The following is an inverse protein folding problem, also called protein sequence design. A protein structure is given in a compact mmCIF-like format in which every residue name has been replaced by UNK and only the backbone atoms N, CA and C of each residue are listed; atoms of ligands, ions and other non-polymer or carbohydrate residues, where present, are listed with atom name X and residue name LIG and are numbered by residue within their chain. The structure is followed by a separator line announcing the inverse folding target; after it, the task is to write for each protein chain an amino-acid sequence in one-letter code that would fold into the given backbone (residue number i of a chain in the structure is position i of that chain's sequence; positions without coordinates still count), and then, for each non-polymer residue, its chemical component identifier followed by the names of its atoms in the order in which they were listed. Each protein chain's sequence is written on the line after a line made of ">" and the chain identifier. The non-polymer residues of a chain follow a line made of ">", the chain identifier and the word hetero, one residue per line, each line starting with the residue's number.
data_IF_019491886774
#
_entry.id   IF_019491886774
#
_cell.length_a   1.000
_cell.length_b   1.000
_cell.length_c   1.000
_cell.angle_alpha   90.00
_cell.angle_beta   90.00
_cell.angle_gamma   90.00
#
_symmetry.space_group_name_H-M   'P 1'
#
loop_
_entity.id
_entity.type
_entity.pdbx_description
1 polymer ?
#
# COMPACT_ATOMS: atom_id res chain seq x y z
N UNK A 1 -1.78 -1.86 16.74
CA UNK A 1 -1.54 -1.11 15.33
C UNK A 1 -1.37 -2.24 14.43
N UNK A 2 -1.73 -2.13 13.46
CA UNK A 2 -1.46 -2.98 12.00
C UNK A 2 -1.16 -2.27 10.72
N UNK A 3 -0.38 -2.83 9.85
CA UNK A 3 0.25 -2.21 8.19
C UNK A 3 0.10 -3.38 7.45
N UNK A 4 -0.46 -2.82 6.33
CA UNK A 4 -0.41 -3.60 5.48
C UNK A 4 -0.24 -3.18 3.50
N UNK A 5 1.10 -3.87 3.11
CA UNK A 5 1.50 -3.48 1.50
C UNK A 5 1.54 -4.65 0.65
N UNK A 6 1.24 -4.24 -0.44
CA UNK A 6 1.59 -5.07 -1.27
C UNK A 6 2.09 -4.89 -2.63
N UNK A 7 2.86 -5.78 -3.14
CA UNK A 7 3.64 -5.90 -4.46
C UNK A 7 2.99 -6.55 -5.64
N UNK A 8 3.30 -5.98 -6.54
CA UNK A 8 2.78 -6.93 -7.95
C UNK A 8 4.18 -6.66 -9.06
N UNK A 9 4.69 -7.79 -9.01
CA UNK A 9 5.73 -8.04 -10.10
C UNK A 9 5.25 -8.69 -11.41
N UNK A 10 5.60 -8.06 -12.84
CA UNK A 10 5.62 -8.99 -14.00
C UNK A 10 6.70 -9.89 -14.28
N UNK A 11 6.31 -11.11 -13.61
CA UNK A 11 7.62 -12.36 -14.21
C UNK A 11 8.13 -12.29 -15.55
N UNK A 12 7.02 -12.54 -16.24
CA UNK A 12 7.02 -12.17 -17.57
C UNK A 12 5.51 -13.19 -18.64
N UNK A 13 5.80 -13.87 -19.51
CA UNK A 13 4.33 -14.40 -20.32
C UNK A 13 4.35 -15.70 -20.48
N UNK A 14 3.59 -16.43 -20.15
CA UNK A 14 3.01 -18.05 -20.47
C UNK A 14 1.82 -18.13 -21.11
N UNK A 15 1.72 -18.91 -22.39
CA UNK A 15 1.12 -18.86 -23.15
C UNK A 15 0.66 -17.38 -23.78
N UNK A 16 1.16 -16.77 -23.68
CA UNK A 16 0.62 -15.32 -24.31
C UNK A 16 -0.06 -14.29 -22.94
N UNK A 17 0.07 -14.68 -22.20
CA UNK A 17 -0.31 -14.36 -21.01
C UNK A 17 0.02 -13.86 -19.72
N UNK A 18 0.26 -12.72 -19.06
CA UNK A 18 1.07 -11.85 -17.92
C UNK A 18 1.21 -13.02 -16.83
N UNK A 19 2.31 -12.94 -16.57
CA UNK A 19 2.53 -14.29 -15.46
C UNK A 19 3.02 -13.08 -14.36
N UNK A 20 2.41 -13.07 -13.28
CA UNK A 20 2.57 -11.99 -12.26
C UNK A 20 2.99 -12.86 -10.76
N UNK A 21 3.75 -12.30 -10.15
CA UNK A 21 4.34 -12.64 -8.57
C UNK A 21 3.05 -11.54 -7.78
N UNK A 22 2.70 -12.35 -6.99
CA UNK A 22 2.47 -11.43 -5.84
C UNK A 22 2.22 -11.54 -4.77
N UNK A 23 2.88 -10.73 -4.01
CA UNK A 23 3.48 -10.84 -2.36
C UNK A 23 2.97 -9.56 -1.51
N UNK A 24 2.68 -9.51 -0.60
CA UNK A 24 2.34 -8.70 0.83
C UNK A 24 2.56 -8.92 1.94
N UNK A 25 2.78 -8.05 2.64
CA UNK A 25 3.37 -7.99 4.19
C UNK A 25 2.01 -7.19 5.06
N UNK A 26 2.30 -8.41 6.02
CA UNK A 26 1.23 -7.52 7.32
C UNK A 26 2.24 -7.48 8.30
N UNK A 27 2.35 -6.36 8.85
CA UNK A 27 2.81 -5.62 10.45
C UNK A 27 2.10 -5.56 11.41
N UNK A 28 2.35 -6.50 12.19
CA UNK A 28 1.14 -6.26 13.46
C UNK A 28 2.32 -5.84 14.79
N UNK A 29 2.19 -4.21 15.51
CA UNK A 29 2.78 -3.99 15.89
C UNK A 29 1.88 -3.88 17.81
N UNK A 30 2.44 -3.88 18.59
CA UNK A 30 1.78 -4.10 20.30
C UNK A 30 3.05 -4.04 20.47
N UNK A 31 2.29 -2.64 21.70
CA UNK A 31 3.81 -1.91 22.34
C UNK A 31 5.07 -1.78 21.43
N UNK A 32 6.02 -2.29 22.34
CA UNK A 32 7.47 -2.11 21.44
C UNK A 32 7.59 -3.58 20.70
N UNK A 33 6.95 -4.63 20.38
CA UNK A 33 7.21 -5.55 19.76
C UNK A 33 6.25 -5.47 18.39
N UNK A 34 7.15 -6.23 17.65
CA UNK A 34 6.73 -5.97 15.99
C UNK A 34 6.87 -7.29 15.40
N UNK A 35 5.79 -7.88 14.63
CA UNK A 35 5.79 -8.95 14.16
C UNK A 35 5.65 -8.65 12.55
N UNK A 36 6.42 -9.57 11.56
CA UNK A 36 5.77 -9.35 9.97
C UNK A 36 5.60 -10.60 9.54
N UNK A 37 4.50 -10.92 8.67
CA UNK A 37 3.73 -12.07 7.86
C UNK A 37 3.84 -11.33 6.86
N UNK A 38 4.57 -12.69 6.15
CA UNK A 38 4.50 -12.48 4.60
C UNK A 38 3.69 -13.44 3.99
N UNK A 39 2.71 -12.75 2.75
CA UNK A 39 1.58 -13.88 2.06
C UNK A 39 2.21 -13.33 0.62
N UNK A 40 2.76 -15.27 0.12
CA UNK A 40 3.79 -15.16 -0.79
C UNK A 40 4.98 -15.02 -0.82
N UNK A 41 5.99 -15.35 -1.94
CA UNK A 41 5.80 -14.77 -3.33
C UNK A 41 4.50 -15.74 -4.20
N UNK A 42 3.36 -15.16 -4.42
CA UNK A 42 2.04 -16.08 -5.31
C UNK A 42 2.52 -16.06 -6.77
N UNK A 43 2.84 -16.80 -7.72
CA UNK A 43 2.55 -16.71 -8.91
C UNK A 43 1.52 -17.28 -9.54
N UNK A 44 0.76 -15.84 -10.48
CA UNK A 44 -0.76 -16.08 -11.02
C UNK A 44 -0.55 -15.65 -12.04
N UNK A 45 -1.38 -16.23 -12.95
CA UNK A 45 -1.57 -16.31 -14.55
C UNK A 45 -2.61 -14.98 -14.49
N UNK A 46 -2.43 -13.95 -15.01
CA UNK A 46 -3.46 -12.73 -15.41
C UNK A 46 -4.55 -12.94 -15.98
N UNK A 47 -6.11 -12.99 -15.92
CA UNK A 47 -6.58 -13.06 -16.29
C UNK A 47 -6.81 -12.41 -17.51
N UNK A 48 -7.63 -12.71 -18.75
CA UNK A 48 -7.49 -11.67 -19.88
C UNK A 48 -8.78 -10.95 -19.73
N UNK A 49 -7.94 -9.31 -19.19
CA UNK A 49 -8.90 -8.28 -19.12
C UNK A 49 -9.13 -7.82 -20.16
N UNK A 50 -9.92 -7.88 -20.87
CA UNK A 50 -10.71 -6.93 -22.02
C UNK A 50 -10.43 -5.44 -21.33
N UNK A 51 -9.00 -4.83 -21.32
CA UNK A 51 -8.99 -3.63 -20.91
C UNK A 51 -9.64 -2.16 -21.58
N UNK A 52 -10.66 -1.49 -21.82
CA UNK A 52 -11.15 -0.02 -22.28
C UNK A 52 -9.89 0.85 -21.14
N UNK A 53 -9.28 0.26 -20.09
CA UNK A 53 -8.59 1.24 -19.69
C UNK A 53 -7.17 1.45 -19.71
N UNK A 54 -6.86 2.20 -19.48
CA UNK A 54 -5.04 2.70 -19.51
C UNK A 54 -4.14 1.96 -18.65
N UNK A 55 -4.81 1.47 -17.63
CA UNK A 55 -3.91 0.55 -16.21
C UNK A 55 -3.37 -0.52 -16.43
N UNK A 56 -1.90 -0.89 -16.42
CA UNK A 56 -1.24 -2.23 -16.67
C UNK A 56 -2.13 -3.28 -16.24
N UNK A 57 -1.85 -4.28 -16.75
CA UNK A 57 -2.55 -5.60 -16.26
C UNK A 57 -2.07 -5.91 -14.07
N UNK A 58 -0.73 -5.60 -14.31
CA UNK A 58 -0.16 -5.64 -12.70
C UNK A 58 -0.68 -4.61 -11.93
N UNK A 59 -1.26 -3.26 -12.55
CA UNK A 59 -1.51 -1.82 -11.87
C UNK A 59 -3.30 -2.52 -11.09
N UNK A 60 -3.90 -3.37 -12.00
CA UNK A 60 -4.95 -4.07 -11.88
C UNK A 60 -5.49 -4.92 -10.54
N UNK A 61 -4.30 -5.90 -10.75
CA UNK A 61 -3.99 -6.65 -10.29
C UNK A 61 -3.17 -6.92 -8.83
N UNK A 62 -2.44 -5.69 -8.57
CA UNK A 62 -1.91 -4.99 -7.23
C UNK A 62 -2.92 -4.64 -6.58
N UNK A 63 -4.05 -3.73 -7.24
CA UNK A 63 -5.44 -3.42 -6.19
C UNK A 63 -6.27 -3.96 -5.82
N UNK A 64 -6.48 -5.04 -6.66
CA UNK A 64 -7.35 -6.30 -6.52
C UNK A 64 -6.79 -7.09 -5.40
N UNK A 65 -5.04 -7.53 -5.06
CA UNK A 65 -4.70 -8.51 -4.10
C UNK A 65 -4.47 -8.00 -3.13
N UNK A 66 -3.79 -6.48 -3.29
CA UNK A 66 -4.10 -5.53 -1.78
C UNK A 66 -4.88 -5.76 -1.25
N UNK A 67 -6.30 -5.22 -2.33
CA UNK A 67 -7.58 -5.17 -1.23
C UNK A 67 -7.93 -6.57 -0.32
N UNK A 68 -7.58 -7.93 -1.08
CA UNK A 68 -8.05 -8.63 -0.26
C UNK A 68 -7.60 -8.96 0.55
N UNK A 69 -5.46 -8.59 0.85
CA UNK A 69 -5.07 -8.66 1.89
C UNK A 69 -5.62 -8.08 3.09
N UNK A 70 -5.65 -6.37 2.43
CA UNK A 70 -6.50 -5.51 3.60
C UNK A 70 -7.84 -5.87 4.25
N UNK A 71 -8.65 -6.48 3.41
CA UNK A 71 -10.24 -7.04 3.59
C UNK A 71 -9.61 -8.14 4.87
N UNK A 72 -9.00 -9.27 4.49
CA UNK A 72 -8.42 -10.32 5.71
C UNK A 72 -8.24 -9.73 7.05
N UNK A 73 -6.98 -9.04 6.99
CA UNK A 73 -6.54 -8.34 7.97
C UNK A 73 -7.75 -7.65 8.81
N UNK A 74 -8.52 -6.48 8.00
CA UNK A 74 -9.34 -6.19 8.87
C UNK A 74 -10.67 -6.87 9.76
N UNK A 75 -10.63 -8.33 9.23
CA UNK A 75 -11.55 -9.25 9.88
C UNK A 75 -10.70 -10.09 10.98
N UNK A 76 -9.67 -10.13 11.06
CA UNK A 76 -8.33 -10.66 12.06
C UNK A 76 -7.76 -9.85 13.23
N UNK A 77 -8.25 -8.42 12.91
CA UNK A 77 -7.77 -7.31 13.49
C UNK A 77 -8.81 -6.33 14.21
N UNK A 78 -9.76 -6.86 15.25
CA UNK A 78 -10.41 -5.80 16.24
C UNK A 78 -9.83 -4.94 16.80
N UNK A 79 -10.59 -4.16 17.31
CA UNK A 79 -10.14 -2.79 18.43
C UNK A 79 -8.58 -2.40 17.81
N UNK A 80 -8.09 -2.61 16.21
CA UNK A 80 -7.22 -1.84 15.75
C UNK A 80 -6.71 -0.45 14.88
N UNK A 81 -5.57 -0.41 15.43
CA UNK A 81 -5.82 1.07 14.25
C UNK A 81 -5.00 0.37 12.99
N UNK A 82 -5.35 0.61 11.96
CA UNK A 82 -5.06 0.14 10.50
C UNK A 82 -4.47 0.90 9.77
N UNK A 83 -3.44 0.94 9.07
CA UNK A 83 -2.25 1.89 8.46
C UNK A 83 -2.46 1.31 6.73
N UNK A 84 -2.35 2.00 6.14
CA UNK A 84 -2.99 1.64 4.63
C UNK A 84 -1.96 2.73 3.85
N UNK A 85 -0.75 2.70 3.14
CA UNK A 85 0.26 3.26 2.09
C UNK A 85 -0.85 3.71 1.04
N UNK A 86 -1.85 4.05 0.93
CA UNK A 86 -2.82 4.90 0.36
C UNK A 86 -3.99 6.05 0.72
N UNK A 87 -4.43 6.52 -0.02
CA UNK A 87 -5.74 7.36 0.22
C UNK A 87 -6.95 6.16 0.28
N UNK A 88 -7.78 6.64 1.54
CA UNK A 88 -8.93 5.79 1.58
C UNK A 88 -9.93 5.51 0.30
N UNK A 89 -9.87 6.58 -0.40
CA UNK A 89 -10.11 6.49 -1.66
C UNK A 89 -10.33 5.51 -2.90
N UNK A 90 -9.01 4.89 -2.49
CA UNK A 90 -8.34 4.13 -3.30
C UNK A 90 -8.90 2.36 -2.84
N UNK A 91 -9.65 2.32 -1.79
CA UNK A 91 -10.38 1.12 -0.90
C UNK A 91 -11.38 1.42 -0.34
N UNK A 92 -12.79 1.47 -1.16
CA UNK A 92 -13.93 1.86 -1.13
C UNK A 92 -14.53 0.55 -0.30
N UNK A 93 -14.31 -0.45 0.27
CA UNK A 93 -15.19 -1.30 0.17
C UNK A 93 -14.44 -2.45 1.43
N UNK A 94 -13.70 -1.64 2.25
CA UNK A 94 -12.67 -2.20 2.94
C UNK A 94 -13.95 -2.80 4.58
N UNK A 95 -14.30 -4.24 4.60
CA UNK A 95 -15.11 -4.67 6.07
C UNK A 95 -14.57 -4.40 6.71
N UNK A 96 -14.80 -3.05 7.69
CA UNK A 96 -14.54 -2.89 9.06
C UNK A 96 -15.16 -3.79 9.95
N UNK A 97 -14.32 -4.81 10.63
CA UNK A 97 -14.80 -5.42 11.98
C UNK A 97 -14.70 -4.79 13.23
N UNK A 98 -15.74 -4.78 13.85
CA UNK A 98 -16.10 -4.27 15.30
C UNK A 98 -16.09 -2.70 15.83
N UNK A 99 -16.32 -2.25 16.29
CA UNK A 99 -16.99 -1.29 17.16
C UNK A 99 -15.20 -1.05 17.62
N UNK A 100 -14.83 0.22 17.47
CA UNK A 100 -12.93 0.47 18.07
C UNK A 100 -11.88 0.66 17.28
N UNK A 101 -12.01 -0.11 16.05
CA UNK A 101 -10.78 -0.15 15.19
C UNK A 101 -11.14 1.26 14.28
N UNK A 102 -10.21 1.88 13.98
CA UNK A 102 -9.37 2.68 13.45
C UNK A 102 -8.70 2.59 12.10
N UNK A 103 -8.94 3.08 10.89
CA UNK A 103 -8.46 2.81 9.61
C UNK A 103 -7.77 4.51 9.37
N UNK A 104 -6.46 4.23 8.86
CA UNK A 104 -6.01 5.74 8.42
C UNK A 104 -5.05 4.82 6.96
N UNK A 105 -5.75 5.60 6.01
CA UNK A 105 -4.92 5.89 4.95
C UNK A 105 -3.98 6.75 4.48
N UNK A 106 -2.18 7.03 4.45
CA UNK A 106 -1.47 7.60 4.49
C UNK A 106 -1.11 8.09 3.36
N UNK A 107 -1.33 8.83 2.56
CA UNK A 107 -0.54 9.15 1.07
C UNK A 107 0.59 10.07 1.09
N UNK A 108 1.98 10.02 0.65
CA UNK A 108 3.04 11.20 0.64
C UNK A 108 2.95 11.91 -0.86
N UNK A 109 2.37 11.38 -1.79
CA UNK A 109 2.32 11.98 -2.72
C UNK A 109 0.69 12.38 -3.47
N UNK A 110 0.31 13.37 -2.96
CA UNK A 110 -0.94 14.13 -2.53
C UNK A 110 -0.91 15.82 -3.26
N UNK A 111 -1.77 15.62 -4.08
CA UNK A 111 -1.91 17.09 -4.74
C UNK A 111 -2.17 17.81 -2.95
N UNK A 112 -2.73 17.61 -2.16
CA UNK A 112 -3.77 17.75 -1.16
C UNK A 112 -2.11 18.41 -0.32
N UNK A 113 -0.98 17.10 0.13
CA UNK A 113 0.06 17.39 0.80
C UNK A 113 0.93 18.28 0.06
N UNK A 114 1.36 18.06 -1.10
CA UNK A 114 1.72 19.51 -1.47
C UNK A 114 1.62 20.55 -1.43
N UNK A 115 0.52 21.18 -1.86
CA UNK A 115 0.23 22.38 -1.38
C UNK A 115 -0.20 23.10 -0.38
N UNK A 116 -0.20 22.17 0.85
CA UNK A 116 -0.46 22.29 2.71
C UNK A 116 0.28 22.32 3.63
N UNK A 117 1.12 21.30 2.80
CA UNK A 117 2.56 20.84 3.64
C UNK A 117 2.93 21.72 4.25
N UNK A 118 3.50 22.98 3.10
CA UNK A 118 4.41 24.42 3.67
C UNK A 118 3.57 24.74 5.10
N UNK A 119 2.33 25.00 4.95
CA UNK A 119 2.02 25.70 5.50
C UNK A 119 2.27 25.02 7.73
N UNK A 120 2.15 23.80 7.19
CA UNK A 120 2.89 22.86 8.63
C UNK A 120 4.06 23.14 8.58
N UNK A 121 4.73 23.42 7.64
CA UNK A 121 6.35 24.01 7.97
C UNK A 121 7.09 24.68 8.96
N UNK A 122 6.17 25.80 9.46
CA UNK A 122 6.68 26.21 10.49
C UNK A 122 6.41 25.94 12.05
N UNK A 123 5.33 24.44 12.04
CA UNK A 123 5.34 24.09 13.12
C UNK A 123 6.40 23.52 14.19
N UNK A 124 6.74 23.34 15.35
CA UNK A 124 7.64 23.07 15.64
C UNK A 124 6.98 22.19 16.75
N UNK A 125 6.24 20.85 16.59
CA UNK A 125 5.12 19.89 17.24
C UNK A 125 4.52 19.17 15.95
N UNK A 126 3.66 18.39 16.42
CA UNK A 126 2.58 17.66 15.53
C UNK A 126 1.63 18.81 15.01
N UNK A 127 1.55 19.16 13.83
CA UNK A 127 0.36 19.90 13.29
C UNK A 127 -0.43 18.92 12.49
N UNK A 128 -1.52 19.59 12.73
CA UNK A 128 -2.78 18.65 11.78
C UNK A 128 -3.58 19.96 11.06
N UNK A 129 -3.21 20.41 9.86
CA UNK A 129 -4.14 21.06 8.75
C UNK A 129 -5.18 20.69 8.48
N UNK A 130 -6.35 20.48 9.60
CA UNK A 130 -7.76 19.92 9.45
C UNK A 130 -8.63 20.79 8.45
N UNK A 131 -8.48 19.96 6.86
CA UNK A 131 -9.52 20.38 6.53
C UNK A 131 -10.52 19.36 6.34
N UNK A 132 -11.43 19.73 7.15
CA UNK A 132 -12.48 18.74 7.10
C UNK A 132 -12.91 18.84 5.34
N UNK A 133 -12.22 18.48 4.34
CA UNK A 133 -12.85 18.03 3.07
C UNK A 133 -13.66 16.70 3.13
N UNK A 134 -14.70 17.14 2.08
CA UNK A 134 -15.91 16.13 1.95
C UNK A 134 -16.21 14.48 2.35
N UNK A 135 -16.63 14.58 3.51
CA UNK A 135 -16.90 13.51 4.03
C UNK A 135 -17.53 12.52 3.22
N UNK A 136 -16.48 11.38 2.53
CA UNK A 136 -17.39 10.37 1.52
C UNK A 136 -17.27 8.96 2.29
N UNK A 137 -18.55 9.13 0.92
CA UNK A 137 -19.35 7.71 1.94
C UNK A 137 -18.56 6.50 1.59
N UNK A 138 -17.95 5.83 3.03
CA UNK A 138 -17.86 4.64 3.07
C UNK A 138 -17.92 3.83 4.17
N UNK A 139 -18.44 2.33 3.76
CA UNK A 139 -19.21 1.72 4.15
C UNK A 139 -19.19 1.22 5.37
N UNK A 140 -19.81 1.60 5.99
CA UNK A 140 -19.77 2.11 8.06
C UNK A 140 -20.09 3.12 8.22
N UNK A 141 -20.00 4.46 7.25
CA UNK A 141 -19.60 5.84 8.25
C UNK A 141 -18.78 7.00 7.04
N UNK A 142 -18.17 7.89 7.69
CA UNK A 142 -17.68 8.91 6.90
C UNK A 142 -16.21 8.83 7.18
N UNK A 143 -15.51 9.28 6.10
CA UNK A 143 -13.99 9.43 6.07
C UNK A 143 -13.54 10.62 6.41
N UNK A 144 -12.56 11.51 7.46
CA UNK A 144 -12.48 12.68 7.58
C UNK A 144 -11.02 12.47 6.51
N UNK A 145 -10.94 13.44 6.28
CA UNK A 145 -9.35 13.78 5.44
C UNK A 145 -8.85 15.25 5.84
N UNK A 146 -7.12 14.85 5.88
CA UNK A 146 -6.76 16.22 6.93
C UNK A 146 -5.14 15.40 6.16
N UNK A 147 -4.24 16.90 6.25
CA UNK A 147 -2.71 17.00 6.19
C UNK A 147 -2.65 16.76 7.29
N UNK A 148 -1.46 16.09 7.35
CA UNK A 148 -0.40 15.65 9.23
C UNK A 148 1.05 16.15 8.71
N UNK A 149 1.49 16.59 9.92
CA UNK A 149 2.99 16.39 10.06
C UNK A 149 3.02 15.82 11.35
N UNK A 150 3.19 14.69 11.38
CA UNK A 150 3.28 13.73 12.69
C UNK A 150 4.59 14.34 13.71
N UNK A 151 5.80 14.64 13.30
CA UNK A 151 7.14 14.33 13.24
C UNK A 151 8.08 16.34 13.73
N UNK A 152 8.57 16.71 14.45
CA UNK A 152 9.38 18.07 14.34
C UNK A 152 10.05 18.00 12.77
N UNK A 153 9.97 18.44 12.00
CA UNK A 153 11.12 18.85 10.95
C UNK A 153 10.85 17.51 9.91
N UNK A 154 9.95 16.78 10.11
CA UNK A 154 8.76 15.84 9.08
C UNK A 154 8.32 16.01 8.06
N UNK A 155 8.14 15.14 6.62
CA UNK A 155 7.13 15.40 5.87
C UNK A 155 5.69 15.41 6.23
N UNK A 156 5.17 16.27 5.79
CA UNK A 156 3.71 16.52 6.00
C UNK A 156 3.17 15.61 4.71
N UNK A 157 1.97 15.05 5.17
CA UNK A 157 1.25 14.09 4.18
C UNK A 157 -0.07 14.08 4.06
N UNK A 158 -0.94 13.20 3.08
CA UNK A 158 -2.34 13.48 3.35
C UNK A 158 -2.62 12.13 4.21
N UNK A 159 -4.07 12.30 5.30
CA UNK A 159 -4.10 11.22 6.16
C UNK A 159 -5.40 11.29 5.24
N UNK A 160 -6.04 10.01 5.44
CA UNK A 160 -7.43 9.58 5.35
C UNK A 160 -7.83 9.12 6.43
N UNK A 161 -9.12 9.41 7.08
CA UNK A 161 -9.31 8.67 8.86
C UNK A 161 -10.44 8.50 8.69
N UNK A 162 -11.03 7.06 9.30
CA UNK A 162 -11.80 6.15 9.58
C UNK A 162 -12.86 5.55 11.06
N UNK A 163 -13.34 6.03 11.71
CA UNK A 163 -14.52 6.85 11.56
C UNK A 163 -14.10 8.39 11.36
N UNK A 164 -14.78 9.12 10.55
CA UNK A 164 -13.84 10.56 10.83
C UNK A 164 -14.17 11.32 12.09
N UNK A 165 -14.82 11.12 13.03
CA UNK A 165 -15.38 11.37 14.32
C UNK A 165 -14.02 11.35 15.00
N UNK A 166 -13.26 10.38 14.93
CA UNK A 166 -12.03 9.74 15.72
C UNK A 166 -10.89 10.32 15.08
N UNK A 167 -10.48 10.72 14.12
CA UNK A 167 -9.24 11.85 13.56
C UNK A 167 -8.60 11.98 13.96
N UNK A 168 -8.43 12.32 15.34
CA UNK A 168 -7.93 13.08 16.86
C UNK A 168 -7.11 11.80 17.22
N UNK A 169 -7.69 10.87 17.84
CA UNK A 169 -7.45 9.83 18.71
C UNK A 169 -6.49 9.10 17.60
N UNK A 170 -7.02 8.55 16.68
CA UNK A 170 -6.61 7.74 15.58
C UNK A 170 -4.90 8.47 15.19
N UNK A 171 -5.04 9.47 14.89
CA UNK A 171 -3.49 9.62 14.81
C UNK A 171 -2.33 10.12 15.70
N UNK A 172 -3.27 10.48 17.10
CA UNK A 172 -3.05 10.42 18.25
C UNK A 172 -1.99 8.83 18.81
N UNK A 173 -3.25 8.19 18.57
CA UNK A 173 -2.69 6.50 18.55
C UNK A 173 -1.01 6.29 17.61
N UNK A 174 -1.22 6.75 16.84
CA UNK A 174 -0.14 6.57 15.86
C UNK A 174 0.98 7.00 15.88
N UNK A 175 1.14 8.30 16.80
CA UNK A 175 2.32 8.75 17.35
C UNK A 175 2.78 8.44 18.65
N UNK A 176 1.61 8.14 19.09
CA UNK A 176 2.33 7.59 20.66
C UNK A 176 2.53 5.88 20.78
N UNK A 177 2.41 5.26 19.55
CA UNK A 177 2.05 3.93 19.49
C UNK A 177 3.44 3.07 18.78
N UNK A 178 3.61 4.23 17.66
CA UNK A 178 4.63 3.79 16.00
C UNK A 178 6.11 4.05 16.27
N UNK A 179 7.49 4.38 15.89
CA UNK A 179 8.16 5.12 15.65
C UNK A 179 7.93 5.79 14.24
N UNK A 180 8.27 7.40 14.47
CA UNK A 180 8.34 7.88 12.95
C UNK A 180 9.50 8.10 12.98
N UNK A 181 10.21 7.44 11.29
CA UNK A 181 10.90 8.16 10.35
C UNK A 181 10.53 8.60 9.75
N UNK A 182 11.27 10.23 9.79
CA UNK A 182 11.01 11.67 9.26
C UNK A 182 9.57 12.21 8.72
N UNK A 183 8.59 11.76 10.13
CA UNK A 183 7.68 12.13 10.16
C UNK A 183 6.41 10.98 9.54
N UNK A 184 6.76 9.40 8.90
CA UNK A 184 5.88 8.73 8.70
C UNK A 184 6.44 7.15 9.55
N UNK A 185 5.38 6.36 9.29
CA UNK A 185 5.01 5.46 10.22
C UNK A 185 6.01 4.22 10.17
N UNK A 186 7.18 3.54 11.24
CA UNK A 186 7.90 2.99 10.51
C UNK A 186 6.85 1.18 10.47
N UNK A 187 5.77 1.19 11.24
CA UNK A 187 5.79 0.22 10.51
C UNK A 187 4.84 0.25 9.29
N UNK A 188 4.24 1.15 8.80
CA UNK A 188 4.09 1.31 7.18
C UNK A 188 5.62 1.10 6.55
N UNK A 189 6.50 1.44 6.98
CA UNK A 189 8.05 1.64 6.21
C UNK A 189 8.42 0.09 6.10
N UNK A 190 8.00 -0.88 7.46
CA UNK A 190 8.80 -2.18 7.21
C UNK A 190 7.54 -3.28 6.08
N UNK A 191 6.13 -2.72 6.41
CA UNK A 191 5.48 -3.32 5.33
C UNK A 191 5.71 -3.38 3.84
N UNK A 192 6.22 -2.30 3.86
CA UNK A 192 6.69 -1.80 2.57
C UNK A 192 7.81 -1.95 2.01
N UNK A 193 8.82 -2.18 2.94
CA UNK A 193 9.89 -2.96 2.34
C UNK A 193 9.96 -4.72 2.57
N UNK A 194 9.35 -4.92 3.10
CA UNK A 194 9.29 -6.94 3.43
C UNK A 194 7.60 -7.01 2.06
N UNK A 195 7.08 -6.14 1.90
CA UNK A 195 6.21 -6.50 0.42
C UNK A 195 6.79 -6.68 -1.26
N UNK A 196 7.77 -6.20 -0.96
CA UNK A 196 8.26 -5.91 -2.14
C UNK A 196 8.90 -7.23 -2.33
N UNK A 197 9.26 -7.48 -3.78
CA UNK A 197 9.65 -8.53 -4.18
C UNK A 197 11.73 -8.40 -4.69
N UNK A 198 12.36 -8.84 -4.01
CA UNK A 198 14.19 -8.85 -4.29
C UNK A 198 14.40 -9.67 -5.71
N UNK A 199 15.53 -9.39 -6.36
CA UNK A 199 15.93 -9.82 -7.51
C UNK A 199 16.11 -11.41 -7.07
N UNK A 200 16.58 -11.82 -6.26
CA UNK A 200 16.72 -13.19 -5.86
C UNK A 200 15.52 -14.02 -5.80
N UNK A 201 14.61 -13.56 -5.26
CA UNK A 201 13.25 -13.77 -5.21
C UNK A 201 12.38 -14.20 -6.66
N UNK A 202 12.95 -13.08 -7.23
CA UNK A 202 12.30 -13.11 -8.97
C UNK A 202 12.86 -14.60 -9.38
N UNK A 203 14.65 -14.13 -9.42
CA UNK A 203 15.22 -15.47 -10.12
C UNK A 203 14.63 -16.58 -9.74
N UNK A 204 14.44 -16.79 -8.01
CA UNK A 204 14.36 -18.52 -7.86
C UNK A 204 12.69 -18.83 -8.39
N UNK A 205 12.16 -17.87 -8.36
CA UNK A 205 10.36 -17.75 -8.74
C UNK A 205 10.31 -18.32 -10.44
N UNK A 206 11.24 -17.99 -10.98
CA UNK A 206 11.19 -17.94 -12.35
C UNK A 206 11.93 -19.24 -12.41
N UNK A 207 13.28 -19.65 -12.38
CA UNK A 207 13.82 -20.92 -11.93
C UNK A 207 12.88 -21.99 -11.58
N UNK A 208 11.91 -22.31 -10.63
CA UNK A 208 11.14 -22.96 -10.11
C UNK A 208 10.16 -23.44 -11.12
N UNK A 209 9.36 -22.18 -11.51
CA UNK A 209 8.76 -22.48 -12.71
C UNK A 209 9.08 -22.96 -13.99
N UNK A 210 9.77 -23.23 -14.41
CA UNK A 210 10.71 -23.56 -15.75
C UNK A 210 11.33 -24.81 -15.07
N UNK A 211 11.75 -25.16 -14.36
CA UNK A 211 12.33 -26.58 -13.92
C UNK A 211 11.62 -27.69 -13.40
N UNK A 212 10.34 -26.87 -12.72
CA UNK A 212 9.52 -28.09 -12.11
C UNK A 212 8.22 -27.84 -12.48
N UNK A 213 7.57 -27.24 -13.78
CA UNK A 213 6.74 -27.07 -13.96
C UNK A 213 6.61 -26.93 -15.68
N UNK A 214 7.84 -26.91 -16.05
CA UNK A 214 8.33 -26.44 -17.76
C UNK A 214 7.62 -25.30 -18.25
N UNK A 215 6.80 -24.33 -17.31
CA UNK A 215 6.41 -23.43 -17.63
C UNK A 215 7.28 -22.10 -18.52
N UNK A 216 7.76 -22.26 -19.54
CA UNK A 216 8.45 -20.77 -20.24
C UNK A 216 8.39 -19.88 -20.65
N UNK A 217 9.05 -19.26 -19.43
CA UNK A 217 8.52 -17.60 -19.16
C UNK A 217 9.63 -16.57 -19.92
N UNK A 218 8.33 -15.89 -20.91
CA UNK A 218 9.13 -15.10 -21.84
C UNK A 218 9.08 -13.82 -21.83
N UNK A 219 10.38 -12.68 -21.56
CA UNK A 219 10.10 -11.53 -21.47
C UNK A 219 9.99 -11.16 -22.56
N UNK A 220 8.33 -10.06 -22.35
CA UNK A 220 8.15 -9.07 -23.75
C UNK A 220 9.14 -8.53 -23.80
N UNK A 221 9.59 -8.23 -25.30
CA UNK A 221 10.44 -7.61 -26.17
C UNK A 221 9.73 -6.68 -26.24
N UNK A 222 10.19 -5.44 -25.42
CA UNK A 222 9.38 -3.90 -25.72
C UNK A 222 10.04 -3.65 -27.27
N UNK A 223 9.11 -3.94 -28.40
CA UNK A 223 10.19 -3.55 -29.74
C UNK A 223 10.48 -2.23 -29.92
N UNK A 224 9.33 -1.06 -28.89
CA UNK A 224 9.56 -0.07 -28.69
C UNK A 224 11.07 0.61 -28.29
N UNK A 225 11.28 0.09 -27.16
CA UNK A 225 12.53 0.78 -26.68
C UNK A 225 13.19 -0.60 -26.96
N UNK A 226 13.30 -0.96 -27.70
CA UNK A 226 14.81 -1.96 -28.71
C UNK A 226 15.06 -1.55 -29.97
N UNK A 227 14.13 -0.55 -30.60
CA UNK A 227 14.24 0.26 -31.53
C UNK A 227 15.17 1.58 -31.24
N UNK A 228 14.42 2.26 -30.26
CA UNK A 228 14.36 3.47 -30.04
C UNK A 228 15.81 3.91 -29.11
N UNK A 229 15.78 3.16 -27.94
CA UNK A 229 16.85 2.49 -27.39
C UNK A 229 17.94 1.53 -27.38
N UNK A 230 18.11 0.93 -28.00
CA UNK A 230 18.66 -0.44 -27.72
C UNK A 230 20.00 -0.43 -26.94
N UNK A 231 20.69 0.45 -26.35
CA UNK A 231 21.65 0.63 -25.62
C UNK A 231 21.27 0.78 -24.37
N UNK A 232 20.02 1.48 -24.01
CA UNK A 232 19.61 1.81 -22.43
C UNK A 232 19.33 0.52 -21.56
N UNK A 233 20.85 0.21 -20.82
CA UNK A 233 21.02 -1.50 -20.38
C UNK A 233 19.88 -1.47 -19.17
N UNK A 234 19.39 -2.68 -18.71
CA UNK A 234 18.97 -3.13 -17.73
C UNK A 234 19.88 -3.48 -16.68
#
# INVERSE_FOLDING_TARGET
>A
MVAVDGSVVQLGFAGGRPLLSLKAAVVIRSGSSMRVRVVGPLPKLASVVQSSSTDSVALIELRRFESLVQKLVSREAPESVLLLDMPLTRVPELPLSADGTSVIGIAKNSVLAAHLGHLLGKAERVALLARRAQLLPYPGGEVGVTVARLEKGGIAFRADVFPADRWIDALSDVVASDALISGYPETLTVAHAFSRHSWAEIAAIKSVLERRYGLRVHEEVDVRAAVLSPFDGR
#
